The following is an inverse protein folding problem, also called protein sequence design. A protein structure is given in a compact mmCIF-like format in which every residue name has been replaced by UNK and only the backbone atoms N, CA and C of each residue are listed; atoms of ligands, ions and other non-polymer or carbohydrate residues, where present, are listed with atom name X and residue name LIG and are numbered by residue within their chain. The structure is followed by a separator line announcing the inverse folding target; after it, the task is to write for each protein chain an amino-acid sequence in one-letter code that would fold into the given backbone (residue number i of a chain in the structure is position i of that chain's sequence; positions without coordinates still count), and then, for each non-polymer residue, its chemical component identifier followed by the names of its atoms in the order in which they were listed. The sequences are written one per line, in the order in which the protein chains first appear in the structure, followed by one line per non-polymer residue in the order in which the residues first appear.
data_IF_772469881457
#
_entry.id   IF_772469881457
#
_cell.length_a   1.000
_cell.length_b   1.000
_cell.length_c   1.000
_cell.angle_alpha   90.00
_cell.angle_beta   90.00
_cell.angle_gamma   90.00
#
_symmetry.space_group_name_H-M   'P 1'
#
loop_
_entity.id
_entity.type
_entity.pdbx_description
1 polymer ?
#
# COMPACT_ATOMS: atom_id res chain seq x y z
N UNK A 1 29.79 8.50 -4.30
CA UNK A 1 29.64 7.38 -4.15
C UNK A 1 29.18 7.15 -2.58
N UNK A 2 27.74 6.75 -2.55
CA UNK A 2 27.89 6.51 -1.28
C UNK A 2 27.61 5.03 -1.26
N UNK A 3 28.08 4.35 0.32
CA UNK A 3 28.64 2.72 0.54
C UNK A 3 27.46 2.47 0.63
N UNK A 4 26.58 3.07 1.14
CA UNK A 4 25.27 2.34 1.38
C UNK A 4 24.11 2.20 0.49
N UNK A 5 23.53 1.50 -0.54
CA UNK A 5 22.31 1.39 -1.09
C UNK A 5 21.06 0.78 -0.89
N UNK A 6 20.21 1.31 -0.80
CA UNK A 6 18.88 0.77 -0.66
C UNK A 6 18.89 -0.87 -1.84
N UNK A 7 18.20 -1.74 -1.75
CA UNK A 7 17.86 -2.97 -2.12
C UNK A 7 16.45 -2.75 -2.20
N UNK A 8 15.97 -2.74 -3.86
CA UNK A 8 14.82 -2.59 -4.11
C UNK A 8 14.18 -4.04 -4.59
N UNK A 9 13.49 -4.22 -3.91
CA UNK A 9 12.50 -5.42 -3.80
C UNK A 9 10.94 -5.28 -4.77
N UNK A 10 10.42 -3.59 -4.54
CA UNK A 10 9.17 -3.14 -4.91
C UNK A 10 8.97 -2.07 -4.95
N UNK A 11 8.85 -1.49 -5.87
CA UNK A 11 8.17 -0.03 -5.78
C UNK A 11 7.32 -0.04 -7.14
N UNK A 12 6.61 1.15 -6.39
CA UNK A 12 5.74 1.71 -8.13
C UNK A 12 6.01 3.29 -7.60
N UNK A 13 4.91 4.21 -8.94
CA UNK A 13 4.52 5.41 -8.75
C UNK A 13 3.03 5.97 -8.37
N UNK A 14 2.84 6.39 -7.81
CA UNK A 14 1.84 6.61 -7.69
C UNK A 14 0.76 7.83 -7.84
N UNK A 15 0.02 7.82 -9.11
CA UNK A 15 0.01 8.94 -9.98
C UNK A 15 -1.62 9.76 -9.30
N UNK A 16 -1.83 10.89 -9.22
CA UNK A 16 -3.15 11.49 -9.35
C UNK A 16 -4.04 11.14 -10.36
N UNK A 17 -5.16 11.68 -9.97
CA UNK A 17 -6.25 12.07 -11.32
C UNK A 17 -5.65 12.39 -12.55
N UNK A 18 -5.86 12.25 -13.71
CA UNK A 18 -5.06 12.79 -14.95
C UNK A 18 -4.20 12.14 -15.42
N UNK A 19 -3.30 11.31 -14.36
CA UNK A 19 -1.73 11.19 -14.45
C UNK A 19 -1.33 12.24 -13.97
N UNK A 20 -1.20 13.00 -13.40
CA UNK A 20 -0.72 14.23 -12.37
C UNK A 20 0.21 13.49 -11.76
N UNK A 21 1.33 14.38 -11.20
CA UNK A 21 2.14 13.27 -9.67
C UNK A 21 0.80 13.71 -8.47
N UNK A 22 1.04 12.68 -7.83
CA UNK A 22 -0.12 12.79 -6.48
C UNK A 22 0.90 13.09 -5.04
N UNK A 23 0.25 14.58 -4.77
CA UNK A 23 0.63 14.83 -3.86
C UNK A 23 0.25 14.64 -2.40
N UNK A 24 1.45 13.62 -1.18
CA UNK A 24 1.42 13.12 -0.34
C UNK A 24 2.34 13.75 0.90
N UNK A 25 1.68 13.89 2.05
CA UNK A 25 2.70 14.03 3.30
C UNK A 25 2.76 12.84 4.39
N UNK A 26 3.52 13.03 5.54
CA UNK A 26 3.88 12.32 6.54
C UNK A 26 2.70 11.15 6.97
N UNK A 27 1.39 11.43 6.84
CA UNK A 27 0.10 10.89 6.87
C UNK A 27 -0.45 10.23 6.13
N UNK A 28 -0.05 9.97 5.04
CA UNK A 28 -0.29 9.22 3.96
C UNK A 28 -0.35 7.85 3.58
N UNK A 29 0.09 7.38 4.52
CA UNK A 29 0.89 6.15 4.19
C UNK A 29 0.65 5.19 5.95
N UNK A 30 0.41 4.32 5.90
CA UNK A 30 -0.22 3.45 6.96
C UNK A 30 0.35 1.98 6.40
N UNK A 31 0.94 1.01 7.04
CA UNK A 31 1.09 -0.23 6.94
C UNK A 31 0.71 -1.20 7.85
N UNK A 32 -0.34 -1.92 7.66
CA UNK A 32 -1.18 -2.80 8.38
C UNK A 32 -2.36 -4.15 7.90
N UNK A 33 -2.28 -4.98 8.28
CA UNK A 33 -3.12 -6.17 8.11
C UNK A 33 -4.63 -5.47 8.24
N UNK A 34 -4.65 -5.06 7.25
CA UNK A 34 -6.38 -4.05 7.26
C UNK A 34 -7.09 -4.56 6.83
N UNK A 35 -7.36 -6.32 6.22
CA UNK A 35 -7.93 -7.54 6.35
C UNK A 35 -8.50 -8.24 7.14
N UNK A 36 -7.03 -8.36 8.29
CA UNK A 36 -7.77 -9.10 9.26
C UNK A 36 -6.98 -10.62 8.88
N UNK A 37 -6.21 -11.24 8.01
CA UNK A 37 -5.86 -11.88 7.17
C UNK A 37 -5.22 -12.82 8.29
N UNK A 38 -5.36 -14.45 7.87
CA UNK A 38 -4.57 -15.59 8.96
C UNK A 38 -3.96 -16.49 8.01
N UNK A 39 -2.36 -16.24 8.04
CA UNK A 39 -1.42 -15.64 8.80
C UNK A 39 -1.52 -13.88 8.43
N UNK A 40 -1.27 -13.46 9.84
CA UNK A 40 -1.51 -12.41 9.45
C UNK A 40 -0.27 -11.55 8.20
N UNK A 41 -0.35 -10.99 7.44
CA UNK A 41 0.18 -10.18 6.75
C UNK A 41 -0.29 -8.67 6.22
N UNK A 42 0.75 -7.98 6.34
CA UNK A 42 0.93 -6.25 6.19
C UNK A 42 0.52 -5.74 4.65
N UNK A 43 -0.42 -4.67 4.66
CA UNK A 43 -0.73 -4.17 3.27
C UNK A 43 -0.19 -2.33 3.26
N UNK A 44 -0.19 -2.04 2.41
CA UNK A 44 0.64 -0.82 2.40
C UNK A 44 -0.80 -0.18 1.51
N UNK A 45 -0.83 1.07 2.65
CA UNK A 45 -2.26 1.82 2.59
C UNK A 45 -1.22 3.25 2.12
N UNK A 46 -1.96 3.89 0.85
CA UNK A 46 -1.49 4.80 0.44
C UNK A 46 -2.93 5.73 0.17
N UNK A 47 -2.75 7.56 0.27
CA UNK A 47 -4.38 8.18 0.10
C UNK A 47 -3.20 9.61 -0.10
N UNK A 48 -3.57 10.27 -1.03
CA UNK A 48 -3.00 11.42 -1.20
C UNK A 48 -4.48 12.56 -1.74
N UNK A 49 -3.70 13.52 -2.22
CA UNK A 49 -4.76 15.36 -1.52
C UNK A 49 -5.47 14.75 -2.71
N UNK A 50 -5.51 14.38 -4.05
CA UNK A 50 -6.05 14.28 -5.17
C UNK A 50 -7.71 13.42 -4.70
N UNK A 51 -7.43 12.87 -3.15
CA UNK A 51 -8.10 11.75 -2.66
C UNK A 51 -8.50 10.43 -3.17
N UNK A 52 -7.01 9.88 -3.85
CA UNK A 52 -7.26 8.71 -4.23
C UNK A 52 -6.39 7.72 -3.15
N UNK A 53 -7.72 6.85 -2.67
CA UNK A 53 -6.91 5.56 -1.85
C UNK A 53 -6.76 4.32 -2.91
N UNK A 54 -5.42 4.38 -1.78
CA UNK A 54 -5.11 2.83 -2.54
C UNK A 54 -4.45 1.77 -1.58
N UNK A 55 -4.20 0.59 -2.32
CA UNK A 55 -3.91 -0.57 -0.88
C UNK A 55 -3.10 -1.39 -1.87
N UNK A 56 -1.81 -1.66 -1.74
CA UNK A 56 -1.31 -2.56 -1.83
C UNK A 56 -0.83 -3.94 -1.27
N UNK A 57 -0.63 -5.01 -1.89
CA UNK A 57 -0.40 -6.38 -1.13
C UNK A 57 1.05 -6.35 -2.15
N UNK A 58 2.37 -6.26 -1.65
CA UNK A 58 3.60 -6.31 -2.99
C UNK A 58 3.98 -8.27 -2.37
N UNK A 59 3.88 -8.69 -3.33
CA UNK A 59 4.30 -10.28 -3.46
C UNK A 59 5.25 -10.22 -4.26
N UNK A 60 6.37 -11.24 -3.37
CA UNK A 60 7.27 -12.30 -4.71
C UNK A 60 6.19 -13.25 -5.90
N UNK A 61 7.04 -13.06 -6.79
CA UNK A 61 6.27 -14.07 -7.83
C UNK A 61 7.56 -14.60 -8.88
N UNK A 62 7.17 -15.94 -8.76
CA UNK A 62 8.28 -17.02 -9.64
C UNK A 62 8.03 -16.76 -11.24
N UNK A 63 9.31 -17.02 -11.56
CA UNK A 63 9.29 -16.81 -13.28
C UNK A 63 8.94 -18.63 -13.75
N UNK A 64 8.53 -18.63 -14.84
CA UNK A 64 8.42 -20.21 -15.33
C UNK A 64 9.57 -20.64 -15.16
N UNK A 65 11.03 -20.08 -15.16
CA UNK A 65 12.34 -20.61 -15.18
C UNK A 65 12.51 -21.44 -13.36
N UNK A 66 11.86 -20.41 -12.55
CA UNK A 66 11.26 -21.21 -11.01
C UNK A 66 12.48 -20.05 -10.07
N UNK A 67 12.59 -18.63 -10.71
CA UNK A 67 13.10 -17.78 -9.82
C UNK A 67 12.63 -16.57 -9.37
N UNK A 68 12.88 -16.81 -8.21
CA UNK A 68 11.82 -15.48 -7.25
C UNK A 68 12.11 -14.07 -7.66
N UNK A 69 11.49 -13.51 -8.42
CA UNK A 69 11.40 -12.16 -8.52
C UNK A 69 10.33 -11.13 -8.23
N UNK A 70 11.09 -10.07 -7.52
CA UNK A 70 10.19 -9.04 -7.15
C UNK A 70 9.67 -7.85 -7.83
N UNK A 71 9.21 -7.19 -7.61
CA UNK A 71 8.33 -5.76 -8.92
C UNK A 71 6.92 -5.56 -8.65
N UNK A 72 6.81 -4.36 -9.12
CA UNK A 72 5.36 -4.08 -9.41
C UNK A 72 5.07 -5.04 -10.60
N UNK A 73 3.49 -5.48 -9.78
CA UNK A 73 2.41 -5.91 -11.12
C UNK A 73 1.05 -5.79 -10.44
N UNK A 74 0.26 -5.72 -11.67
CA UNK A 74 -0.71 -4.97 -11.45
C UNK A 74 -1.85 -5.37 -10.34
N UNK A 75 -1.45 -6.77 -10.56
CA UNK A 75 -2.46 -7.64 -9.35
C UNK A 75 -2.08 -7.61 -7.57
N UNK A 76 -0.96 -6.51 -7.56
CA UNK A 76 -0.51 -6.35 -6.45
C UNK A 76 -1.14 -5.00 -5.85
N UNK A 77 -2.42 -4.61 -6.36
CA UNK A 77 -3.52 -3.20 -6.28
C UNK A 77 -4.28 -4.36 -5.69
N UNK A 78 -4.54 -4.04 -4.33
CA UNK A 78 -5.72 -4.81 -3.88
C UNK A 78 -7.49 -3.94 -4.23
N UNK A 79 -7.26 -2.51 -3.82
CA UNK A 79 -8.03 -1.48 -3.83
C UNK A 79 -7.43 -0.29 -4.51
N UNK A 80 -7.95 0.62 -5.43
CA UNK A 80 -7.99 1.54 -5.88
C UNK A 80 -9.25 2.56 -5.94
N UNK A 81 -9.61 3.72 -5.40
CA UNK A 81 -10.99 4.41 -5.34
C UNK A 81 -10.34 5.96 -5.08
N UNK A 82 -10.96 6.73 -5.64
CA UNK A 82 -11.28 7.91 -5.30
C UNK A 82 -12.03 8.52 -4.64
N UNK A 83 -11.85 9.72 -3.54
CA UNK A 83 -12.76 10.18 -2.26
C UNK A 83 -12.93 11.59 -2.80
N UNK A 84 -13.80 12.10 -3.05
CA UNK A 84 -14.30 13.21 -3.55
C UNK A 84 -13.67 14.38 -2.60
N UNK A 85 -12.44 13.94 -1.40
CA UNK A 85 -12.09 14.81 -0.58
C UNK A 85 -11.04 14.72 -0.43
N UNK A 86 -9.41 15.33 -0.53
CA UNK A 86 -8.32 14.90 0.07
C UNK A 86 -7.73 14.23 1.51
N UNK A 87 -7.30 13.36 1.17
CA UNK A 87 -6.81 12.64 2.37
C UNK A 87 -5.26 13.22 3.17
N UNK A 88 -5.95 13.60 4.11
CA UNK A 88 -4.98 14.51 5.14
C UNK A 88 -3.95 13.27 5.86
N UNK A 89 -4.55 12.04 6.66
CA UNK A 89 -4.22 11.48 7.33
C UNK A 89 -4.65 9.91 7.39
N UNK A 90 -4.11 8.84 7.21
CA UNK A 90 -4.81 7.74 7.45
C UNK A 90 -4.74 6.79 8.49
N UNK A 91 -5.03 5.99 9.32
CA UNK A 91 -4.84 5.36 10.46
C UNK A 91 -5.32 3.83 10.35
N UNK A 92 -4.70 3.02 10.40
CA UNK A 92 -5.58 1.39 11.18
C UNK A 92 -5.36 1.54 12.82
N UNK A 93 -6.60 0.67 13.09
CA UNK A 93 -6.57 0.67 14.56
C UNK A 93 -8.21 -0.29 14.70
N UNK A 94 -8.33 -0.39 16.04
CA UNK A 94 -9.52 -0.51 16.56
C UNK A 94 -10.45 0.27 16.71
N UNK A 95 -10.97 0.82 15.60
CA UNK A 95 -12.09 2.29 15.94
C UNK A 95 -13.48 2.03 15.96
N UNK A 96 -14.20 0.79 15.55
CA UNK A 96 -15.69 -0.05 16.60
C UNK A 96 -15.24 -0.65 17.53
N UNK A 97 -16.22 -0.05 18.16
CA UNK A 97 -16.48 -0.47 19.65
C UNK A 97 -17.16 -2.40 19.16
N UNK A 98 -16.76 -3.10 20.61
CA UNK A 98 -17.55 -4.40 20.85
C UNK A 98 -16.84 -5.88 19.50
N UNK A 99 -16.25 -5.10 18.52
CA UNK A 99 -15.53 -6.32 17.44
C UNK A 99 -14.04 -6.76 18.27
N UNK A 100 -14.39 -7.92 18.31
CA UNK A 100 -12.67 -8.49 19.04
C UNK A 100 -12.13 -9.43 17.82
N UNK A 101 -12.73 -9.71 16.56
CA UNK A 101 -12.41 -9.59 15.78
C UNK A 101 -11.19 -8.83 15.32
N UNK A 102 -9.66 -8.86 15.04
CA UNK A 102 -8.99 -8.28 15.06
C UNK A 102 -7.13 -8.56 15.79
N UNK A 103 -7.02 -9.43 14.68
CA UNK A 103 -4.90 -9.63 14.97
C UNK A 103 -4.62 -8.75 14.27
N UNK A 104 -3.35 -7.66 15.10
CA UNK A 104 -2.81 -7.30 14.22
C UNK A 104 -1.57 -8.06 13.42
#
# INVERSE_FOLDING_TARGET
MSLFKAREFWSTVVHGEGGNDEECDTGCMVIANIDNADPPADKIIIGGFSGTLRVFFPQSHRTEEGEEIGGYRADHVLLETTLNYPIIKLAAGKFVSCVSEGHF
#
